data_IF_070384890959
#
_entry.id   IF_070384890959
#
_cell.length_a   1.000
_cell.length_b   1.000
_cell.length_c   1.000
_cell.angle_alpha   90.00
_cell.angle_beta   90.00
_cell.angle_gamma   90.00
#
_symmetry.space_group_name_H-M   'P 1'
#
loop_
_entity.id
_entity.type
_entity.pdbx_description
1 polymer ?
#
# COMPACT_ATOMS: atom_id res chain seq x y z
N UNK A 1 0.52 -7.87 21.04
CA UNK A 1 1.69 -8.81 20.07
C UNK A 1 1.63 -7.55 18.91
N UNK A 2 3.00 -6.63 19.54
CA UNK A 2 3.36 -5.20 18.69
C UNK A 2 4.24 -5.46 17.70
N UNK A 3 4.31 -6.46 17.06
CA UNK A 3 5.56 -7.47 16.39
C UNK A 3 5.80 -6.26 14.67
N UNK A 4 4.52 -5.55 14.26
CA UNK A 4 4.27 -4.92 13.14
C UNK A 4 4.68 -3.12 13.34
N UNK A 5 4.45 -2.42 14.83
CA UNK A 5 5.33 -1.83 15.30
C UNK A 5 6.49 -1.40 15.17
N UNK A 6 7.47 -2.48 15.89
CA UNK A 6 8.13 -2.86 16.01
C UNK A 6 8.96 -2.61 14.59
N UNK A 7 8.47 -3.44 13.52
CA UNK A 7 9.22 -3.49 12.56
C UNK A 7 9.41 -1.58 11.43
N UNK A 8 8.12 -1.43 11.74
CA UNK A 8 7.76 0.07 11.05
C UNK A 8 9.33 1.03 11.88
N UNK A 9 9.09 0.24 13.10
CA UNK A 9 9.77 1.62 14.23
C UNK A 9 11.95 1.59 13.50
N UNK A 10 11.84 0.17 13.46
CA UNK A 10 12.70 -0.17 12.88
C UNK A 10 13.25 0.54 11.72
N UNK A 11 12.26 0.36 10.37
CA UNK A 11 12.55 0.97 9.04
C UNK A 11 12.46 2.43 9.27
N UNK A 12 12.11 2.89 10.30
CA UNK A 12 12.53 4.94 10.70
C UNK A 12 13.77 4.90 11.01
N UNK A 13 14.49 3.90 11.75
CA UNK A 13 15.75 4.28 12.15
C UNK A 13 16.87 3.67 11.10
N UNK A 14 16.87 2.45 10.24
CA UNK A 14 17.55 2.75 9.50
C UNK A 14 17.48 3.67 8.37
N UNK A 15 16.03 4.04 7.50
CA UNK A 15 16.48 4.89 7.15
C UNK A 15 17.07 6.11 7.34
N UNK A 16 17.43 6.61 8.89
CA UNK A 16 17.29 7.48 9.27
C UNK A 16 18.86 7.63 9.06
N UNK A 17 19.27 6.54 9.08
CA UNK A 17 20.77 6.15 9.53
C UNK A 17 21.60 5.71 7.87
N UNK A 18 20.50 5.95 7.04
CA UNK A 18 20.64 5.38 5.75
C UNK A 18 21.92 7.17 5.28
N UNK A 19 21.83 6.62 3.87
CA UNK A 19 22.74 7.59 3.17
C UNK A 19 22.02 9.29 2.43
N UNK A 20 23.00 9.99 2.59
CA UNK A 20 22.39 11.39 2.21
C UNK A 20 22.43 11.42 0.84
N UNK A 21 21.28 11.61 -0.04
CA UNK A 21 21.11 11.81 -1.65
C UNK A 21 20.47 12.73 -2.40
N UNK A 22 20.24 13.33 -3.72
CA UNK A 22 19.99 14.67 -3.97
C UNK A 22 19.13 14.11 -5.20
N UNK A 23 18.20 12.96 -5.35
CA UNK A 23 17.27 12.91 -6.13
C UNK A 23 16.64 14.13 -7.15
N UNK A 24 16.88 15.06 -8.23
CA UNK A 24 16.50 16.08 -8.98
C UNK A 24 16.40 17.07 -7.75
N UNK A 25 17.68 17.51 -7.46
CA UNK A 25 18.46 18.60 -6.29
C UNK A 25 17.23 18.24 -5.28
N UNK A 26 16.37 17.32 -4.64
CA UNK A 26 15.98 17.35 -3.47
C UNK A 26 16.88 16.29 -2.48
N UNK A 27 17.15 16.77 -1.04
CA UNK A 27 17.97 15.90 0.10
C UNK A 27 17.01 15.06 0.18
N UNK A 28 17.48 14.08 0.63
CA UNK A 28 16.90 13.10 1.36
C UNK A 28 18.23 11.87 1.71
N UNK A 29 17.61 11.24 2.99
CA UNK A 29 18.13 9.97 3.23
C UNK A 29 17.47 8.98 2.71
N UNK A 30 17.74 7.67 2.52
CA UNK A 30 18.45 6.56 1.68
C UNK A 30 18.51 5.54 2.00
N UNK A 31 17.84 4.35 1.99
CA UNK A 31 18.12 2.94 1.99
C UNK A 31 17.65 2.26 0.64
N UNK A 32 18.82 1.45 0.44
CA UNK A 32 18.50 0.75 -1.29
C UNK A 32 17.92 -0.29 -0.89
N UNK A 33 17.27 -1.62 -1.42
CA UNK A 33 16.75 -2.46 -1.19
C UNK A 33 16.15 -2.80 -0.19
N UNK A 34 15.28 -2.10 0.53
CA UNK A 34 14.80 -2.13 1.72
C UNK A 34 13.68 -3.59 1.69
N UNK A 35 13.68 -4.45 2.78
CA UNK A 35 12.74 -5.16 2.78
C UNK A 35 11.92 -5.20 4.39
N UNK A 36 10.71 -4.95 4.42
CA UNK A 36 9.68 -4.35 5.40
C UNK A 36 8.39 -5.38 5.31
N UNK A 37 8.86 -6.46 6.73
CA UNK A 37 8.11 -7.95 6.46
C UNK A 37 7.04 -7.42 7.49
N UNK A 38 5.59 -7.85 7.31
CA UNK A 38 4.34 -7.39 8.30
C UNK A 38 3.75 -8.99 8.57
N UNK A 39 3.61 -9.13 9.45
CA UNK A 39 2.67 -10.55 10.07
C UNK A 39 1.20 -10.16 9.91
N UNK A 40 0.41 -10.41 8.79
CA UNK A 40 -1.07 -9.76 8.30
C UNK A 40 -2.33 -10.34 9.73
N UNK A 41 -1.57 -11.48 10.51
CA UNK A 41 -2.59 -11.73 11.43
C UNK A 41 -2.57 -10.89 12.23
N UNK A 42 -1.86 -9.83 12.43
CA UNK A 42 -1.88 -8.26 13.11
C UNK A 42 -2.50 -7.05 12.39
N UNK A 43 -2.36 -6.16 13.21
CA UNK A 43 -2.41 -4.51 11.91
C UNK A 43 -1.63 -4.75 11.42
N UNK A 44 -1.66 -4.26 9.96
CA UNK A 44 -0.32 -4.55 9.44
C UNK A 44 0.22 -2.99 9.10
N UNK A 45 -0.86 -1.98 9.51
CA UNK A 45 -0.43 -0.43 9.58
C UNK A 45 -0.28 -0.51 10.87
N UNK A 46 0.39 0.61 11.32
CA UNK A 46 0.56 1.55 12.14
C UNK A 46 0.71 2.89 12.16
N UNK A 47 0.63 3.79 13.50
CA UNK A 47 0.56 5.26 13.68
C UNK A 47 1.59 5.06 14.54
N UNK A 48 2.62 6.52 14.55
CA UNK A 48 3.05 7.54 15.68
C UNK A 48 2.23 8.72 15.58
N UNK A 49 2.50 9.02 17.15
CA UNK A 49 2.11 10.21 17.49
C UNK A 49 2.20 11.63 16.72
N UNK A 50 3.69 11.40 16.04
CA UNK A 50 4.78 12.04 15.51
C UNK A 50 4.17 12.24 13.85
N UNK A 51 3.61 11.28 13.36
CA UNK A 51 3.33 10.93 11.94
C UNK A 51 1.95 10.92 11.68
N UNK A 52 0.88 10.58 12.93
CA UNK A 52 -0.12 10.74 13.08
C UNK A 52 -1.06 10.73 11.29
N UNK A 53 -1.18 8.96 11.57
CA UNK A 53 -1.87 8.62 10.46
C UNK A 53 -3.37 9.28 9.93
N UNK A 54 -3.59 9.33 9.10
CA UNK A 54 -4.37 10.00 8.60
C UNK A 54 -5.78 8.95 7.93
N UNK A 55 -6.25 8.20 8.55
CA UNK A 55 -6.42 6.90 8.57
C UNK A 55 -8.19 7.43 7.30
N UNK A 56 -8.47 8.83 7.84
CA UNK A 56 -9.27 8.71 6.70
C UNK A 56 -8.80 8.76 4.80
N UNK A 57 -8.25 9.36 4.92
CA UNK A 57 -7.38 9.14 3.69
C UNK A 57 -6.95 8.51 3.32
N UNK A 58 -6.07 7.34 4.09
CA UNK A 58 -5.59 5.87 3.63
C UNK A 58 -7.33 4.89 2.81
N UNK A 59 -8.33 5.49 3.87
CA UNK A 59 -9.86 4.21 3.17
C UNK A 59 -9.98 5.51 1.90
N UNK A 60 -10.31 6.43 1.86
CA UNK A 60 -10.34 6.73 0.64
C UNK A 60 -9.49 6.53 -0.63
N UNK A 61 -8.20 6.74 -0.29
CA UNK A 61 -7.44 6.25 -1.30
C UNK A 61 -7.82 4.66 -1.73
N UNK A 62 -7.89 3.84 -1.18
CA UNK A 62 -8.11 2.67 -1.07
C UNK A 62 -9.62 2.28 -1.62
N UNK A 63 -10.87 3.13 -1.50
CA UNK A 63 -12.04 3.31 -2.18
C UNK A 63 -12.03 3.92 -3.37
N UNK A 64 -10.85 4.90 -3.56
CA UNK A 64 -10.41 5.67 -4.45
C UNK A 64 -9.90 4.15 -5.75
N UNK A 65 -8.74 3.52 -5.50
CA UNK A 65 -8.30 2.36 -5.76
C UNK A 65 -10.08 0.96 -6.40
N UNK A 66 -10.57 1.12 -5.70
CA UNK A 66 -11.95 0.03 -6.14
C UNK A 66 -12.73 0.53 -6.99
N UNK A 67 -12.87 1.91 -7.58
CA UNK A 67 -13.92 1.95 -8.57
C UNK A 67 -12.73 2.94 -9.63
N UNK A 68 -11.69 2.39 -9.67
CA UNK A 68 -10.37 1.54 -11.10
C UNK A 68 -11.10 2.78 -11.87
N UNK A 69 -11.20 3.73 -11.78
CA UNK A 69 -10.99 5.07 -12.91
C UNK A 69 -10.10 5.86 -12.79
N UNK A 70 -9.35 5.58 -13.93
CA UNK A 70 -8.20 6.68 -14.02
C UNK A 70 -8.69 7.97 -14.46
N UNK A 71 -9.80 8.68 -14.00
CA UNK A 71 -9.84 10.01 -15.03
C UNK A 71 -10.97 10.54 -13.26
N UNK A 72 -10.89 9.66 -11.98
CA UNK A 72 -11.56 10.41 -11.28
C UNK A 72 -10.73 10.79 -10.33
N UNK A 73 -11.08 12.20 -9.93
CA UNK A 73 -10.32 13.02 -9.23
C UNK A 73 -10.59 13.08 -7.74
N UNK A 74 -11.49 12.41 -7.45
CA UNK A 74 -12.19 12.73 -6.13
C UNK A 74 -11.20 12.29 -5.22
N UNK A 75 -9.91 11.87 -4.71
CA UNK A 75 -9.05 11.91 -4.27
C UNK A 75 -8.41 12.93 -3.96
N UNK A 76 -8.22 13.94 -5.11
CA UNK A 76 -7.40 14.84 -4.55
C UNK A 76 -8.27 16.43 -3.36
N UNK A 77 -9.34 15.93 -3.35
CA UNK A 77 -10.26 16.62 -2.06
C UNK A 77 -9.77 16.20 -0.62
N UNK A 78 -8.64 14.82 -0.95
CA UNK A 78 -7.77 14.69 0.58
C UNK A 78 -6.77 14.58 0.64
N UNK A 79 -5.77 14.96 -0.78
CA UNK A 79 -4.60 15.03 -0.87
C UNK A 79 -4.45 16.08 -2.04
N UNK A 80 -3.80 17.54 -2.14
CA UNK A 80 -3.65 17.80 -3.10
C UNK A 80 -1.87 17.85 -3.84
N UNK A 81 -1.62 16.93 -3.71
CA UNK A 81 -0.47 16.33 -4.38
C UNK A 81 -0.82 15.51 -5.34
N UNK A 82 -2.47 15.00 -5.41
CA UNK A 82 -2.50 14.57 -6.58
C UNK A 82 -2.72 15.38 -7.60
N UNK A 83 -3.52 16.65 -7.73
CA UNK A 83 -3.36 17.77 -8.58
C UNK A 83 -2.06 17.60 -9.32
N UNK A 84 -0.81 17.89 -8.35
CA UNK A 84 0.72 18.23 -9.28
C UNK A 84 1.00 17.03 -10.03
N UNK A 85 0.40 15.86 -9.68
CA UNK A 85 0.82 14.59 -10.61
C UNK A 85 -0.37 14.12 -11.66
N UNK A 86 -1.45 14.83 -11.52
CA UNK A 86 -1.94 14.43 -12.94
C UNK A 86 -1.59 15.11 -13.87
N UNK A 87 -1.94 13.66 -15.29
CA UNK A 87 -1.54 14.15 -16.24
C UNK A 87 -2.27 14.90 -17.17
N UNK A 88 -1.14 15.57 -18.50
CA UNK A 88 -1.96 16.65 -18.90
C UNK A 88 -4.01 16.22 -19.92
N UNK A 89 -3.70 14.78 -19.58
CA UNK A 89 -5.03 14.23 -20.43
C UNK A 89 -6.07 13.88 -18.91
N UNK A 90 -5.63 14.17 -17.88
CA UNK A 90 -6.68 14.40 -16.94
C UNK A 90 -6.28 13.17 -15.74
N UNK A 91 -5.80 11.93 -16.60
CA UNK A 91 -5.37 10.71 -15.69
C UNK A 91 -4.47 10.64 -14.86
N UNK A 92 -4.52 9.45 -13.66
CA UNK A 92 -3.56 9.16 -12.98
C UNK A 92 -3.33 7.60 -13.13
N UNK A 93 -1.82 8.38 -13.74
CA UNK A 93 -1.31 6.60 -13.61
C UNK A 93 -1.54 5.67 -12.33
N UNK A 94 -0.63 6.43 -11.27
CA UNK A 94 -0.71 5.97 -10.27
C UNK A 94 -2.29 5.70 -9.23
N UNK A 95 -3.45 5.41 -10.10
CA UNK A 95 -4.66 4.79 -9.60
C UNK A 95 -4.50 3.81 -9.93
N UNK A 96 -3.91 3.00 -8.81
CA UNK A 96 -3.20 1.50 -9.23
C UNK A 96 -4.81 0.15 -9.50
N UNK A 97 -5.88 1.13 -9.28
CA UNK A 97 -7.22 0.21 -9.06
C UNK A 97 -7.68 -0.20 -10.98
N UNK A 98 -7.20 0.66 -11.66
CA UNK A 98 -7.41 0.66 -13.30
C UNK A 98 -6.37 -0.81 -13.73
N UNK A 99 -5.71 -0.87 -12.79
CA UNK A 99 -4.47 -1.69 -13.26
C UNK A 99 -5.01 -3.44 -12.59
N UNK A 100 -5.73 -3.39 -11.26
CA UNK A 100 -5.81 -4.42 -10.66
C UNK A 100 -7.20 -5.04 -10.70
N UNK A 101 -8.21 -4.03 -11.18
CA UNK A 101 -9.42 -4.47 -10.96
C UNK A 101 -10.15 -4.33 -12.19
N UNK A 102 -11.18 -4.93 -13.00
CA UNK A 102 -11.46 -6.92 -11.93
C UNK A 102 -10.11 -7.81 -12.18
N UNK A 103 -9.63 -7.20 -14.06
CA UNK A 103 -9.19 -8.52 -14.57
C UNK A 103 -8.18 -9.22 -13.56
N UNK A 104 -7.06 -8.16 -13.09
CA UNK A 104 -5.57 -8.63 -12.31
C UNK A 104 -6.24 -9.45 -11.19
N UNK A 105 -7.19 -9.26 -10.24
CA UNK A 105 -7.86 -9.68 -8.60
C UNK A 105 -8.02 -10.58 -9.31
N UNK A 106 -8.73 -10.68 -9.97
CA UNK A 106 -9.72 -12.25 -10.76
C UNK A 106 -8.60 -13.56 -10.93
N UNK A 107 -7.28 -12.79 -11.93
CA UNK A 107 -6.72 -13.90 -12.27
C UNK A 107 -6.36 -14.42 -10.86
N UNK A 108 -5.30 -13.55 -10.15
CA UNK A 108 -4.81 -13.93 -9.10
C UNK A 108 -5.35 -15.04 -8.10
N UNK A 109 -6.62 -14.96 -8.15
CA UNK A 109 -7.99 -15.61 -7.29
C UNK A 109 -7.61 -16.95 -7.77
N UNK A 110 -8.40 -16.84 -9.17
CA UNK A 110 -8.85 -18.35 -10.09
C UNK A 110 -7.21 -19.31 -10.25
N UNK A 111 -6.08 -18.46 -10.63
CA UNK A 111 -4.59 -18.70 -10.07
C UNK A 111 -4.20 -19.46 -9.11
N UNK A 112 -4.85 -19.29 -7.88
CA UNK A 112 -4.36 -19.98 -6.85
C UNK A 112 -5.28 -20.68 -6.34
N UNK A 113 -6.86 -20.70 -6.62
CA UNK A 113 -7.88 -21.38 -6.61
C UNK A 113 -7.34 -22.96 -7.42
N UNK A 114 -7.08 -23.08 -8.82
CA UNK A 114 -6.68 -24.15 -9.29
C UNK A 114 -5.47 -24.90 -9.35
N UNK A 115 -4.10 -23.89 -8.73
CA UNK A 115 -3.10 -24.28 -8.66
C UNK A 115 -2.51 -23.44 -7.10
N UNK A 116 -2.74 -24.13 -5.84
CA UNK A 116 -2.58 -23.31 -4.72
C UNK A 116 -0.87 -23.02 -5.00
N UNK A 117 -0.05 -23.77 -5.38
CA UNK A 117 1.70 -23.81 -5.76
C UNK A 117 1.62 -23.08 -6.58
N UNK A 118 1.18 -22.44 -7.35
CA UNK A 118 1.47 -21.32 -8.56
C UNK A 118 2.28 -20.60 -8.01
N UNK A 119 3.40 -20.25 -9.17
CA UNK A 119 4.53 -18.76 -8.95
C UNK A 119 3.74 -17.76 -10.21
N UNK A 120 2.42 -18.07 -10.72
CA UNK A 120 1.96 -17.08 -11.70
C UNK A 120 1.16 -15.94 -11.26
N UNK A 121 0.42 -16.15 -9.80
CA UNK A 121 -0.62 -15.27 -8.96
C UNK A 121 0.25 -13.78 -8.73
N UNK A 122 0.34 -13.15 -9.80
CA UNK A 122 0.94 -12.01 -10.04
C UNK A 122 -0.07 -10.70 -10.64
N UNK A 123 0.05 -9.50 -9.96
CA UNK A 123 -0.76 -8.14 -10.55
C UNK A 123 1.02 -7.39 -11.01
N UNK A 124 0.87 -7.01 -12.11
CA UNK A 124 2.03 -6.19 -12.94
C UNK A 124 1.04 -4.14 -13.07
N UNK A 125 1.94 -3.82 -12.15
CA UNK A 125 1.25 -2.78 -12.31
C UNK A 125 2.21 -1.51 -13.12
N UNK A 126 3.58 -1.02 -12.97
CA UNK A 126 4.27 -0.43 -13.48
C UNK A 126 4.13 -0.74 -15.22
N UNK A 127 3.73 -0.30 -15.94
CA UNK A 127 4.14 -0.80 -17.51
C UNK A 127 5.26 0.59 -18.53
N UNK A 128 5.85 0.11 -19.74
CA UNK A 128 6.57 0.80 -20.23
C UNK A 128 6.02 2.07 -20.93
N UNK A 129 4.53 2.59 -20.54
CA UNK A 129 4.75 3.66 -21.09
C UNK A 129 4.63 4.77 -19.57
N UNK A 130 4.72 4.41 -18.39
CA UNK A 130 5.29 5.40 -17.22
C UNK A 130 6.12 5.54 -17.23
N UNK A 131 7.36 5.26 -18.10
CA UNK A 131 8.74 5.14 -18.03
C UNK A 131 9.02 6.60 -18.98
N UNK A 132 8.24 7.59 -19.49
CA UNK A 132 8.50 8.62 -20.17
C UNK A 132 8.66 9.71 -19.41
N UNK A 133 9.57 10.84 -19.30
CA UNK A 133 10.72 12.01 -18.84
C UNK A 133 9.28 12.81 -18.30
N UNK A 134 8.46 12.86 -19.48
CA UNK A 134 7.36 14.13 -19.60
C UNK A 134 6.41 13.42 -18.76
N UNK A 135 5.98 12.20 -18.53
CA UNK A 135 5.25 12.26 -17.81
C UNK A 135 5.13 12.64 -16.15
N UNK A 136 4.07 13.48 -15.71
CA UNK A 136 4.25 13.83 -14.35
C UNK A 136 4.25 12.82 -13.44
N UNK A 137 3.61 11.95 -13.27
CA UNK A 137 3.51 10.48 -12.47
C UNK A 137 4.12 9.62 -13.16
N UNK A 138 5.11 8.63 -12.61
CA UNK A 138 5.61 7.57 -12.43
C UNK A 138 5.55 6.62 -11.52
N UNK A 139 5.02 5.43 -12.05
CA UNK A 139 4.40 4.41 -11.31
C UNK A 139 5.18 3.61 -10.18
N UNK A 140 5.65 4.03 -9.02
CA UNK A 140 6.20 3.85 -7.88
C UNK A 140 6.31 1.97 -7.66
N UNK A 141 5.04 1.31 -7.73
CA UNK A 141 5.13 -0.18 -7.63
C UNK A 141 4.85 -1.04 -9.07
N UNK A 142 6.32 -2.00 -9.14
CA UNK A 142 6.36 -2.72 -10.13
C UNK A 142 5.24 -3.61 -10.62
N UNK A 143 4.86 -4.37 -9.40
CA UNK A 143 3.70 -5.73 -8.96
C UNK A 143 3.91 -5.80 -7.46
N UNK A 144 3.21 -6.65 -8.13
CA UNK A 144 2.56 -7.43 -6.19
C UNK A 144 1.90 -9.30 -6.68
N UNK A 145 2.89 -9.59 -5.77
CA UNK A 145 3.14 -11.12 -6.02
C UNK A 145 2.21 -12.04 -4.66
N UNK A 146 1.70 -12.88 -4.95
CA UNK A 146 0.52 -13.73 -4.27
C UNK A 146 1.13 -15.40 -4.00
N UNK A 147 0.76 -15.85 -3.13
CA UNK A 147 1.46 -17.12 -3.01
C UNK A 147 1.16 -17.95 -2.31
N UNK A 148 0.37 -19.25 -2.19
CA UNK A 148 0.20 -20.15 -0.61
C UNK A 148 1.91 -20.91 -0.51
N UNK A 149 1.99 -21.23 0.83
CA UNK A 149 3.14 -21.66 0.65
C UNK A 149 2.61 -22.88 2.61
N UNK A 150 2.47 -23.70 3.05
CA UNK A 150 2.40 -24.22 4.22
C UNK A 150 1.60 -24.33 4.51
N UNK A 151 0.25 -24.10 3.32
CA UNK A 151 -1.01 -23.51 3.64
C UNK A 151 -1.93 -21.38 4.17
N UNK A 152 -0.52 -20.96 3.91
CA UNK A 152 -0.40 -19.92 4.16
C UNK A 152 -0.15 -18.87 3.04
N UNK A 153 -1.36 -17.78 2.84
CA UNK A 153 -1.44 -17.01 1.59
C UNK A 153 -0.13 -15.70 2.24
N UNK A 154 0.94 -16.13 1.74
CA UNK A 154 1.79 -14.86 1.47
C UNK A 154 1.78 -13.83 0.55
N UNK A 155 1.74 -12.71 0.83
CA UNK A 155 2.06 -11.34 -0.61
C UNK A 155 3.36 -10.64 -0.66
N UNK A 156 3.66 -10.16 -1.49
CA UNK A 156 4.71 -9.62 -1.85
C UNK A 156 4.75 -8.27 -2.74
N UNK A 157 4.87 -7.24 -2.05
CA UNK A 157 4.94 -5.72 -2.77
C UNK A 157 6.19 -5.47 -3.79
N UNK A 158 6.15 -4.82 -5.01
CA UNK A 158 7.91 -5.08 -5.17
C UNK A 158 7.71 -2.82 -5.79
N UNK A 159 8.51 -2.46 -5.46
CA UNK A 159 8.76 -0.68 -5.28
C UNK A 159 9.88 -0.31 -5.87
N UNK A 160 10.22 0.79 -7.17
CA UNK A 160 11.11 1.22 -7.52
C UNK A 160 11.26 2.24 -6.23
N UNK A 161 10.58 2.79 -5.61
CA UNK A 161 10.73 4.03 -4.94
C UNK A 161 9.49 4.02 -4.04
N UNK A 162 10.13 4.55 -2.55
CA UNK A 162 8.86 4.70 -1.48
C UNK A 162 9.18 5.74 -0.28
N UNK A 163 8.11 6.47 -0.14
CA UNK A 163 8.79 7.83 1.24
C UNK A 163 8.35 7.01 2.39
N UNK A 164 9.28 6.39 3.38
CA UNK A 164 8.76 6.34 4.30
C UNK A 164 8.23 6.55 5.31
N UNK A 165 8.36 7.66 5.57
CA UNK A 165 6.74 8.51 6.35
C UNK A 165 5.34 8.74 5.55
N UNK A 166 5.31 9.06 4.42
CA UNK A 166 3.55 9.82 3.76
C UNK A 166 3.49 8.13 2.85
N UNK A 167 4.45 7.87 1.66
CA UNK A 167 3.88 6.53 0.93
C UNK A 167 3.80 5.15 1.76
N UNK A 168 4.79 4.51 2.15
CA UNK A 168 4.71 3.80 2.87
C UNK A 168 3.68 3.09 3.00
N UNK A 169 3.75 4.10 4.76
CA UNK A 169 2.36 4.19 5.42
C UNK A 169 0.67 3.89 5.06
N UNK A 170 0.17 4.55 3.90
CA UNK A 170 -0.40 4.77 2.82
C UNK A 170 -0.58 3.30 1.91
N UNK A 171 0.51 3.51 1.29
CA UNK A 171 0.68 1.56 0.56
C UNK A 171 0.56 0.17 1.63
N UNK A 172 0.95 0.64 2.25
CA UNK A 172 0.56 -0.54 3.39
C UNK A 172 -0.54 -0.99 3.69
N UNK A 173 -1.52 0.14 3.73
CA UNK A 173 -2.87 0.18 4.03
C UNK A 173 -3.09 -0.54 2.86
N UNK A 174 -3.05 0.46 1.96
CA UNK A 174 -3.95 -0.01 0.54
C UNK A 174 -3.36 -1.27 -0.05
N UNK A 175 -2.34 -1.43 0.09
CA UNK A 175 -1.66 -2.99 0.05
C UNK A 175 -2.76 -4.78 0.85
N UNK A 176 -2.75 -3.82 1.74
CA UNK A 176 -3.12 -4.59 3.15
C UNK A 176 -4.36 -4.93 2.96
N UNK A 177 -5.72 -4.07 2.55
CA UNK A 177 -7.01 -4.28 2.13
C UNK A 177 -6.85 -4.79 0.40
N UNK A 178 -6.14 -5.20 -0.34
CA UNK A 178 -5.90 -5.91 -1.59
C UNK A 178 -5.64 -7.57 -0.94
N UNK A 179 -4.64 -7.39 -0.22
CA UNK A 179 -4.13 -8.76 0.62
C UNK A 179 -5.45 -9.57 1.57
N UNK A 180 -6.31 -8.58 1.98
CA UNK A 180 -7.46 -9.10 2.60
C UNK A 180 -8.36 -9.45 1.73
N UNK A 181 -8.96 -9.03 0.95
CA UNK A 181 -9.72 -9.27 -0.09
C UNK A 181 -9.23 -10.60 -1.40
N UNK A 182 -8.00 -11.08 -1.43
CA UNK A 182 -7.52 -12.02 -2.11
C UNK A 182 -8.07 -13.60 -0.96
N UNK A 183 -7.14 -13.11 0.45
CA UNK A 183 -7.52 -13.82 1.32
C UNK A 183 -8.99 -14.13 1.28
N UNK A 184 -10.28 -13.55 1.41
CA UNK A 184 -11.39 -13.38 1.95
C UNK A 184 -11.83 -14.89 0.37
N UNK A 185 -11.19 -15.09 -0.74
CA UNK A 185 -11.72 -15.60 -1.57
C UNK A 185 -11.00 -17.30 -1.65
N UNK A 186 -9.85 -17.24 -0.70
CA UNK A 186 -9.51 -18.41 -0.70
C UNK A 186 -9.65 -18.84 0.73
N UNK A 187 -9.71 -20.57 0.82
CA UNK A 187 -9.54 -21.27 2.10
C UNK A 187 -7.58 -21.43 2.63
N UNK A 188 -7.69 -20.17 3.10
CA UNK A 188 -6.06 -20.36 3.67
C UNK A 188 -5.75 -19.88 4.86
N UNK A 189 -5.02 -20.15 5.68
CA UNK A 189 -4.09 -19.38 7.12
C UNK A 189 -3.82 -18.31 6.36
N UNK A 190 -4.02 -17.35 7.76
CA UNK A 190 -2.96 -15.76 7.57
C UNK A 190 -1.11 -16.20 7.09
N UNK A 191 -0.73 -15.12 6.23
CA UNK A 191 0.76 -15.10 5.69
C UNK A 191 1.05 -14.37 6.47
N UNK A 192 2.59 -13.63 5.30
CA UNK A 192 3.23 -12.54 5.55
C UNK A 192 3.07 -11.51 4.28
N UNK A 193 2.93 -10.50 4.81
CA UNK A 193 2.91 -9.41 3.55
C UNK A 193 4.61 -8.56 3.42
N UNK A 194 5.21 -8.92 2.74
CA UNK A 194 6.63 -8.25 2.35
C UNK A 194 6.77 -6.99 1.43
N UNK A 195 7.05 -5.51 2.10
CA UNK A 195 6.73 -4.77 1.05
C UNK A 195 8.53 -4.50 0.92
N UNK A 196 9.00 -4.50 -0.42
CA UNK A 196 9.93 -4.67 -0.82
C UNK A 196 10.07 -3.39 -1.80
N UNK A 197 11.12 -2.03 -1.26
CA UNK A 197 11.54 -1.29 -1.87
C UNK A 197 13.24 -1.08 -2.18
N UNK A 198 13.25 -0.65 -3.70
CA UNK A 198 14.64 -0.66 -4.11
C UNK A 198 15.07 0.81 -3.77
N UNK A 199 14.53 1.63 -3.43
CA UNK A 199 14.65 3.05 -3.16
C UNK A 199 14.22 3.55 -1.57
N UNK A 200 13.74 3.22 -0.27
CA UNK A 200 13.33 3.39 0.68
C UNK A 200 13.82 4.76 1.35
N UNK A 201 12.91 6.28 1.44
CA UNK A 201 13.69 7.38 1.53
C UNK A 201 12.75 8.26 2.27
N UNK A 202 13.40 9.45 3.23
CA UNK A 202 13.10 10.73 3.96
C UNK A 202 13.13 11.42 3.53
N UNK A 203 12.68 12.43 2.54
CA UNK A 203 12.53 14.28 2.67
C UNK A 203 13.03 14.89 3.55
N UNK A 204 14.01 15.96 3.21
CA UNK A 204 14.78 16.63 4.07
C UNK A 204 13.59 17.68 5.13
N UNK A 205 12.34 17.84 4.30
CA UNK A 205 11.02 18.47 4.88
C UNK A 205 10.53 17.97 5.76
N UNK A 206 11.04 16.16 6.24
CA UNK A 206 10.28 15.38 7.40
C UNK A 206 11.19 14.88 8.01
N UNK A 207 12.07 15.29 7.95
CA UNK A 207 13.37 15.10 9.14
C UNK A 207 13.28 15.36 10.83
N UNK A 208 12.75 15.98 11.05
CA UNK A 208 12.10 16.80 12.28
C UNK A 208 10.86 15.36 12.66
N UNK A 209 9.82 14.84 11.65
CA UNK A 209 8.74 14.33 12.33
C UNK A 209 9.60 12.87 12.12
N UNK A 210 10.30 12.26 11.55
CA UNK A 210 11.31 10.98 11.50
C UNK A 210 11.71 10.47 12.62
N UNK A 211 12.80 11.98 13.12
CA UNK A 211 12.88 12.12 14.55
C UNK A 211 12.40 11.90 15.68
N UNK A 212 11.25 12.78 15.73
CA UNK A 212 10.29 12.45 16.57
C UNK A 212 9.80 10.62 16.68
N UNK A 213 9.25 10.43 15.98
CA UNK A 213 8.69 8.95 15.90
C UNK A 213 9.93 8.21 16.64
N UNK A 214 11.29 8.32 15.90
CA UNK A 214 12.75 7.71 16.61
C UNK A 214 12.64 8.05 17.81
N UNK A 215 12.59 9.06 18.72
CA UNK A 215 12.80 9.23 19.96
C UNK A 215 11.40 9.09 20.63
N UNK A 216 10.55 9.02 20.60
CA UNK A 216 9.29 8.61 21.04
C UNK A 216 9.29 6.71 21.18
N UNK A 217 9.85 6.60 20.34
CA UNK A 217 9.80 4.70 19.98
C UNK A 217 8.26 4.08 20.32
N UNK A 218 8.39 3.21 20.73
CA UNK A 218 7.40 1.88 21.02
C UNK A 218 6.19 3.08 21.81
N UNK A 219 6.32 3.90 23.02
CA UNK A 219 5.93 4.21 23.74
C UNK A 219 4.30 5.36 22.67
N UNK A 220 5.10 5.70 22.06
CA UNK A 220 4.20 6.81 20.79
C UNK A 220 3.33 6.14 19.99
N UNK A 221 2.97 4.60 20.01
CA UNK A 221 2.70 3.65 18.78
C UNK A 221 0.97 4.45 19.37
N UNK A 222 0.57 4.03 18.44
CA UNK A 222 -1.10 4.15 18.20
C UNK A 222 -2.33 2.49 17.67
N UNK A 223 -2.56 1.94 18.04
CA UNK A 223 -3.29 0.91 17.79
C UNK A 223 -4.19 1.27 16.57
N UNK A 224 -4.08 0.99 15.18
CA UNK A 224 -5.23 1.42 14.45
C UNK A 224 -6.39 -0.33 14.14
N UNK A 225 -7.65 0.30 14.54
CA UNK A 225 -8.49 -0.75 14.41
C UNK A 225 -8.61 -1.54 12.57
N UNK A 226 -8.67 -2.79 12.39
CA UNK A 226 -8.74 -3.19 11.27
C UNK A 226 -9.74 -4.33 11.14
N UNK A 227 -10.49 -3.98 10.16
CA UNK A 227 -11.49 -5.27 9.76
C UNK A 227 -11.37 -5.94 8.28
N UNK A 228 -11.77 -7.57 8.70
CA UNK A 228 -11.20 -7.80 7.29
C UNK A 228 -13.24 -8.21 6.29
N UNK A 229 -13.10 -7.72 5.03
CA UNK A 229 -13.99 -8.18 3.77
C UNK A 229 -14.48 -9.54 4.15
N UNK A 230 -16.23 -9.53 4.11
CA UNK A 230 -16.48 -11.01 3.53
C UNK A 230 -15.94 -10.70 2.34
N UNK A 231 -16.50 -12.69 1.81
CA UNK A 231 -15.84 -12.73 -0.05
C UNK A 231 -17.11 -11.83 -0.31
N UNK A 232 -18.69 -11.51 -0.52
CA UNK A 232 -19.22 -10.74 -1.21
C UNK A 232 -19.09 -9.14 -0.67
N UNK A 233 -18.08 -8.68 0.55
CA UNK A 233 -17.71 -7.56 0.26
C UNK A 233 -16.48 -7.30 -0.43
N UNK A 234 -15.94 -8.15 -0.56
CA UNK A 234 -14.65 -7.88 -1.63
C UNK A 234 -14.66 -7.78 -2.93
N UNK A 235 -16.08 -8.53 -3.51
CA UNK A 235 -16.41 -8.78 -4.77
C UNK A 235 -16.88 -7.49 -5.29
N UNK A 236 -17.55 -6.93 -4.30
CA UNK A 236 -18.48 -5.38 -4.62
C UNK A 236 -17.40 -4.75 -4.75
N UNK A 237 -16.33 -4.50 -3.96
CA UNK A 237 -15.29 -3.55 -4.17
C UNK A 237 -14.46 -3.71 -5.53
N UNK A 238 -14.50 -4.86 -5.75
CA UNK A 238 -13.92 -5.17 -6.75
C UNK A 238 -14.11 -4.58 -8.15
N UNK A 239 -15.42 -4.43 -7.99
CA UNK A 239 -16.55 -3.76 -9.39
C UNK A 239 -16.67 -2.39 -8.60
N UNK A 240 -16.36 -1.87 -7.95
CA UNK A 240 -16.29 -1.04 -7.93
C UNK A 240 -17.66 0.05 -6.85
N UNK A 241 -18.65 -1.38 -6.79
CA UNK A 241 -19.99 -1.05 -6.13
C UNK A 241 -20.27 -1.22 -4.44
N UNK A 242 -19.18 -1.48 -3.82
CA UNK A 242 -19.37 -1.44 -2.30
C UNK A 242 -19.64 -0.43 -1.42
N UNK A 243 -20.57 -0.14 -0.61
CA UNK A 243 -21.83 1.05 0.14
C UNK A 243 -21.36 0.66 1.01
N UNK A 244 -21.88 1.74 1.92
CA UNK A 244 -21.28 1.73 3.39
C UNK A 244 -22.20 0.30 4.37
N UNK A 245 -23.65 0.21 3.42
CA UNK A 245 -24.43 -0.96 3.91
C UNK A 245 -23.66 -2.33 4.26
N UNK A 246 -23.10 -2.53 3.14
CA UNK A 246 -22.90 -4.13 2.31
C UNK A 246 -22.63 -5.05 3.55
N UNK A 247 -21.68 -4.33 4.70
CA UNK A 247 -21.24 -4.98 5.96
C UNK A 247 -20.15 -4.39 6.60
N UNK A 248 -19.63 -4.73 7.51
CA UNK A 248 -18.99 -4.18 8.85
C UNK A 248 -17.89 -3.61 8.20
N UNK A 249 -16.84 -4.35 7.30
CA UNK A 249 -15.57 -4.01 6.77
C UNK A 249 -16.16 -2.38 5.72
N UNK A 250 -16.87 -2.71 5.01
CA UNK A 250 -17.70 -1.56 4.17
C UNK A 250 -17.72 -0.32 4.63
N UNK A 251 -18.56 -0.61 6.03
CA UNK A 251 -19.18 0.26 6.73
C UNK A 251 -17.84 1.29 7.43
N UNK A 252 -16.76 0.15 7.52
CA UNK A 252 -15.57 0.91 8.63
C UNK A 252 -14.98 1.25 7.56
N UNK A 253 -14.90 1.28 6.45
CA UNK A 253 -13.94 2.17 4.95
C UNK A 253 -14.81 3.07 4.90
N UNK A 254 -16.00 3.39 4.95
CA UNK A 254 -16.39 4.61 4.55
C UNK A 254 -16.80 5.29 5.68
N UNK A 255 -16.71 5.56 6.95
CA UNK A 255 -16.65 6.07 8.26
C UNK A 255 -15.29 6.73 8.30
#
# INVERSE_FOLDING_TARGET
>A
MIVNAEAFLQMYKDVWAGESVKPRGQLCKEVTDYKLSLNMSDSPWTSFKARNLNIKYAKQEFLWYSRADKYDNSIEEYASMWQKIRQDDGSYFSNYGQYIFPKQFWFVVNELLIDPDSRRASIVLLKSEHLFRANKDVVCTYAINFRIRNGKLDMTVMMRSNDCIFGTTNDVFCFSMLYRMVHSMLETEVGTYTHFVNSLHVYEKHFPMIQAIIEGGMSNYMHVDSFWPTPNEATMAVFGRLMPNDGKWAKWLYE
#
